data_IF_169978133951
#
_entry.id   IF_169978133951
#
_cell.length_a   1.000
_cell.length_b   1.000
_cell.length_c   1.000
_cell.angle_alpha   90.00
_cell.angle_beta   90.00
_cell.angle_gamma   90.00
#
_symmetry.space_group_name_H-M   'P 1'
#
loop_
_entity.id
_entity.type
_entity.pdbx_description
1 polymer ?
#
# COMPACT_ATOMS: atom_id res chain seq x y z
N UNK A 1 -22.38 -6.21 -2.87
CA UNK A 1 -21.86 -5.72 -4.10
C UNK A 1 -20.54 -5.38 -4.30
N UNK A 2 -19.50 -6.70 -4.68
CA UNK A 2 -18.44 -6.28 -5.08
C UNK A 2 -18.08 -5.76 -6.24
N UNK A 3 -18.21 -4.22 -6.15
CA UNK A 3 -17.32 -3.76 -7.48
C UNK A 3 -15.89 -4.11 -7.68
N UNK A 4 -15.29 -4.38 -8.13
CA UNK A 4 -14.19 -4.73 -8.40
C UNK A 4 -13.29 -4.08 -9.58
N UNK A 5 -12.93 -2.76 -9.74
CA UNK A 5 -12.43 -1.86 -10.77
C UNK A 5 -11.18 -2.30 -10.82
N UNK A 6 -11.28 -2.41 -12.42
CA UNK A 6 -10.14 -3.34 -12.92
C UNK A 6 -9.11 -1.92 -13.66
N UNK A 7 -9.31 -0.55 -14.24
CA UNK A 7 -8.63 0.19 -14.21
C UNK A 7 -8.82 1.76 -13.53
N UNK A 8 -7.77 2.62 -13.87
CA UNK A 8 -7.96 3.71 -13.01
C UNK A 8 -9.24 4.58 -13.96
N UNK A 9 -9.47 4.72 -15.21
CA UNK A 9 -10.85 5.09 -15.72
C UNK A 9 -12.02 4.24 -14.98
N UNK A 10 -12.16 3.33 -14.60
CA UNK A 10 -13.38 2.42 -13.72
C UNK A 10 -13.68 3.59 -12.44
N UNK A 11 -12.66 4.14 -11.78
CA UNK A 11 -12.47 5.27 -10.61
C UNK A 11 -13.37 6.52 -10.91
N UNK A 12 -13.60 6.92 -12.10
CA UNK A 12 -14.06 7.85 -12.74
C UNK A 12 -15.69 8.25 -11.93
N UNK A 13 -15.59 9.51 -11.50
CA UNK A 13 -17.43 9.95 -10.63
C UNK A 13 -17.00 8.63 -9.23
N UNK A 14 -16.07 8.25 -8.80
CA UNK A 14 -15.59 7.37 -7.54
C UNK A 14 -14.86 8.24 -6.21
N UNK A 15 -15.72 7.99 -4.94
CA UNK A 15 -14.68 8.61 -3.71
C UNK A 15 -13.79 7.38 -3.69
N UNK A 16 -12.99 8.38 -3.26
CA UNK A 16 -11.18 7.18 -3.04
C UNK A 16 -11.01 7.90 -1.49
N UNK A 17 -10.80 6.99 -0.83
CA UNK A 17 -10.06 7.73 0.29
C UNK A 17 -8.66 7.32 0.41
N UNK A 18 -7.64 7.67 1.30
CA UNK A 18 -5.96 7.34 1.56
C UNK A 18 -5.91 8.07 2.75
N UNK A 19 -4.72 7.79 3.54
CA UNK A 19 -4.73 8.56 4.53
C UNK A 19 -3.81 9.67 4.29
N UNK A 20 -3.72 10.69 4.99
CA UNK A 20 -3.98 11.80 4.77
C UNK A 20 -1.70 12.23 4.88
N UNK A 21 -1.70 12.99 4.35
CA UNK A 21 -0.23 13.52 3.77
C UNK A 21 0.76 12.45 3.32
N UNK A 22 0.22 11.24 2.75
CA UNK A 22 0.72 10.10 1.77
C UNK A 22 1.29 10.18 0.69
N UNK A 23 1.84 9.18 0.09
CA UNK A 23 1.85 9.46 -1.46
C UNK A 23 0.80 8.60 -2.01
N UNK A 24 -0.17 7.88 -1.04
CA UNK A 24 -1.14 7.45 -1.41
C UNK A 24 -2.21 8.22 -1.81
N UNK A 25 -2.32 9.19 -0.73
CA UNK A 25 -3.43 10.18 -0.92
C UNK A 25 -3.13 11.40 -2.35
N UNK A 26 -1.46 11.33 -2.79
CA UNK A 26 -1.02 12.18 -3.88
C UNK A 26 -1.55 11.78 -5.32
N UNK A 27 -1.57 10.06 -4.45
CA UNK A 27 -1.50 9.18 -5.97
C UNK A 27 -3.42 9.23 -6.46
N UNK A 28 -4.29 9.24 -5.01
CA UNK A 28 -5.83 9.28 -5.15
C UNK A 28 -6.04 10.48 -6.10
N UNK A 29 -5.68 11.67 -5.52
CA UNK A 29 -5.37 12.76 -6.07
C UNK A 29 -5.52 13.31 -7.73
N UNK A 30 -4.51 11.72 -8.28
CA UNK A 30 -4.12 12.03 -9.62
C UNK A 30 -5.18 11.15 -10.41
N UNK A 31 -6.06 10.84 -9.96
CA UNK A 31 -6.64 9.50 -11.09
C UNK A 31 -7.62 10.51 -11.37
N UNK A 32 -7.77 10.97 -12.69
CA UNK A 32 -9.31 11.86 -13.09
C UNK A 32 -10.15 12.00 -13.20
N UNK A 33 -11.01 12.56 -12.70
CA UNK A 33 -12.63 12.48 -12.69
C UNK A 33 -12.81 11.87 -11.28
N UNK A 34 -12.07 11.64 -10.32
CA UNK A 34 -12.45 10.60 -9.21
C UNK A 34 -12.27 11.84 -8.17
N UNK A 35 -12.96 11.80 -6.98
CA UNK A 35 -12.92 12.55 -5.87
C UNK A 35 -12.28 11.71 -4.68
N UNK A 36 -10.95 12.14 -4.34
CA UNK A 36 -9.99 11.96 -3.34
C UNK A 36 -10.48 12.43 -1.96
N UNK A 37 -10.68 11.90 -1.49
CA UNK A 37 -11.03 12.22 0.37
C UNK A 37 -9.90 11.55 1.40
N UNK A 38 -8.72 12.73 1.59
CA UNK A 38 -7.72 12.40 3.17
C UNK A 38 -8.55 11.41 4.22
N UNK A 39 -8.13 10.88 5.07
CA UNK A 39 -8.46 10.68 6.52
C UNK A 39 -7.60 10.35 7.38
N UNK A 40 -7.51 10.48 8.64
CA UNK A 40 -6.63 10.40 9.59
C UNK A 40 -6.10 9.15 10.10
N UNK A 41 -6.52 8.37 9.64
CA UNK A 41 -5.76 6.56 9.76
C UNK A 41 -6.37 5.63 8.24
N UNK A 42 -5.89 4.57 8.88
CA UNK A 42 -6.39 3.34 7.46
C UNK A 42 -6.94 2.71 7.87
N UNK A 43 -7.56 2.54 9.63
CA UNK A 43 -8.73 1.75 10.30
C UNK A 43 -10.19 2.99 9.93
N UNK A 44 -10.06 4.07 10.02
CA UNK A 44 -10.94 4.97 9.77
C UNK A 44 -11.48 4.54 8.10
N UNK A 45 -10.54 5.16 7.36
CA UNK A 45 -10.58 4.55 5.78
C UNK A 45 -11.19 3.19 5.55
N UNK A 46 -10.94 2.33 6.28
CA UNK A 46 -11.65 0.66 6.46
C UNK A 46 -13.10 1.06 6.74
N UNK A 47 -13.64 1.48 7.90
CA UNK A 47 -14.73 1.94 8.69
C UNK A 47 -16.01 2.87 7.30
N UNK A 48 -15.29 3.77 6.99
CA UNK A 48 -15.92 4.49 5.57
C UNK A 48 -16.31 3.68 4.46
N UNK A 49 -15.01 2.53 4.49
CA UNK A 49 -15.60 2.00 3.15
C UNK A 49 -16.76 0.79 3.10
N UNK A 50 -16.57 0.21 4.30
CA UNK A 50 -18.08 -0.30 4.69
C UNK A 50 -18.95 0.48 4.94
N UNK A 51 -19.07 1.61 5.14
CA UNK A 51 -20.29 2.29 5.14
C UNK A 51 -20.34 2.61 3.97
N UNK A 52 -20.05 2.62 3.00
CA UNK A 52 -20.31 3.01 1.39
C UNK A 52 -20.05 4.18 1.48
N UNK A 53 -19.48 4.99 2.23
CA UNK A 53 -18.95 6.32 2.13
C UNK A 53 -17.88 7.15 1.14
N UNK A 54 -17.14 5.60 0.90
CA UNK A 54 -15.77 5.31 0.11
C UNK A 54 -16.37 4.26 -1.14
N UNK A 55 -15.97 4.80 -2.13
CA UNK A 55 -15.83 3.81 -3.39
C UNK A 55 -14.38 2.73 -3.29
N UNK A 56 -13.30 3.24 -2.63
CA UNK A 56 -12.62 2.56 -3.10
C UNK A 56 -11.53 3.52 -1.99
N UNK A 57 -10.21 2.19 -1.68
CA UNK A 57 -8.65 3.08 -0.75
C UNK A 57 -7.57 2.72 -1.11
N UNK A 58 -6.72 3.84 -1.64
CA UNK A 58 -5.44 3.55 -2.16
C UNK A 58 -4.57 3.05 -1.07
N UNK A 59 -3.86 2.50 -0.87
CA UNK A 59 -3.39 1.80 0.33
C UNK A 59 -1.78 1.23 -0.22
N UNK A 60 -0.64 1.12 0.79
CA UNK A 60 0.21 0.31 0.43
C UNK A 60 -0.56 -1.38 0.47
N UNK A 61 0.29 -1.93 -0.85
CA UNK A 61 -0.04 -3.51 -0.62
C UNK A 61 0.05 -4.31 0.12
N UNK A 62 1.31 -4.39 0.92
CA UNK A 62 1.58 -4.99 1.65
C UNK A 62 0.36 -5.08 2.97
N UNK A 63 0.02 -3.38 3.31
CA UNK A 63 -0.96 -2.88 4.09
C UNK A 63 -2.39 -3.43 3.67
N UNK A 64 -2.74 -3.35 2.34
CA UNK A 64 -3.82 -3.59 1.76
C UNK A 64 -4.38 -5.28 2.20
N UNK A 65 -3.54 -6.24 1.62
CA UNK A 65 -3.21 -7.53 2.07
C UNK A 65 -3.53 -7.63 4.00
N UNK A 66 -2.87 -7.57 4.47
CA UNK A 66 -3.04 -7.48 5.62
C UNK A 66 -4.65 -7.33 6.35
N UNK A 67 -5.24 -5.61 5.63
CA UNK A 67 -6.11 -5.62 6.29
C UNK A 67 -7.28 -6.83 5.60
N UNK A 68 -7.00 -7.10 4.56
CA UNK A 68 -8.50 -8.27 3.88
C UNK A 68 -8.25 -9.73 4.39
N UNK A 69 -7.09 -10.40 4.88
CA UNK A 69 -7.05 -11.33 5.90
C UNK A 69 -8.31 -11.09 7.50
N UNK A 70 -8.49 -9.96 7.78
CA UNK A 70 -9.97 -9.33 8.81
C UNK A 70 -10.89 -9.02 8.07
N UNK A 71 -11.34 -9.05 6.80
CA UNK A 71 -12.18 -7.90 6.33
C UNK A 71 -12.62 -9.27 5.13
N UNK A 72 -13.32 -9.58 5.24
CA UNK A 72 -13.81 -11.09 4.23
C UNK A 72 -15.04 -10.34 2.82
N UNK A 73 -15.27 -9.30 3.48
CA UNK A 73 -16.09 -8.37 2.77
C UNK A 73 -15.71 -7.43 1.85
N UNK A 74 -14.26 -7.42 1.79
CA UNK A 74 -13.63 -6.20 1.06
C UNK A 74 -12.68 -7.25 -0.15
N UNK A 75 -12.28 -6.53 -1.22
CA UNK A 75 -12.02 -7.41 -2.05
C UNK A 75 -10.92 -6.22 -2.83
N UNK A 76 -9.24 -6.46 -2.98
CA UNK A 76 -8.27 -6.08 -3.54
C UNK A 76 -8.81 -5.48 -4.80
N UNK A 77 -8.71 -4.42 -5.79
CA UNK A 77 -8.45 -4.28 -7.43
C UNK A 77 -7.46 -4.53 -7.42
N UNK A 78 -7.65 -4.70 -9.27
CA UNK A 78 -6.36 -4.71 -10.15
C UNK A 78 -5.94 -3.42 -10.59
N UNK A 79 -6.20 -2.26 -10.10
CA UNK A 79 -6.04 -0.98 -10.31
C UNK A 79 -4.25 -0.81 -10.62
N UNK A 80 -3.92 -0.29 -11.19
CA UNK A 80 -2.38 -0.22 -11.54
C UNK A 80 -1.94 1.25 -11.47
N UNK A 81 -1.33 1.80 -10.94
CA UNK A 81 -1.42 3.29 -10.54
C UNK A 81 -0.20 3.73 -11.61
N UNK A 82 -0.03 4.22 -11.96
CA UNK A 82 1.24 4.81 -12.92
C UNK A 82 2.22 5.74 -11.70
N UNK A 83 3.59 5.47 -11.68
CA UNK A 83 4.73 5.94 -10.64
C UNK A 83 4.82 5.52 -9.56
N UNK A 84 3.56 4.47 -9.06
CA UNK A 84 3.59 3.48 -8.29
C UNK A 84 4.44 2.63 -7.28
N UNK A 85 5.95 2.84 -8.31
CA UNK A 85 6.78 2.02 -7.17
C UNK A 85 7.58 2.93 -6.37
N UNK A 86 7.22 1.93 -4.97
CA UNK A 86 8.31 2.30 -3.91
C UNK A 86 9.45 1.82 -3.31
N UNK A 87 10.44 2.33 -3.24
CA UNK A 87 11.34 1.99 -3.09
C UNK A 87 11.09 2.43 -1.69
N UNK A 88 12.33 1.07 -0.94
CA UNK A 88 13.08 1.46 0.08
C UNK A 88 14.19 1.89 0.49
N UNK A 89 14.65 2.57 1.37
CA UNK A 89 16.43 2.80 1.40
C UNK A 89 16.42 2.99 2.52
N UNK A 90 17.87 2.36 2.46
CA UNK A 90 18.74 2.79 4.08
C UNK A 90 19.49 4.32 4.12
N UNK A 91 18.74 5.17 5.17
CA UNK A 91 19.18 6.36 5.61
C UNK A 91 20.69 6.23 6.55
N UNK A 92 21.63 6.79 6.21
CA UNK A 92 23.01 6.62 7.22
C UNK A 92 23.44 8.19 7.32
N UNK A 93 24.35 8.48 8.52
CA UNK A 93 25.31 9.41 8.09
C UNK A 93 25.93 9.65 7.32
N UNK A 94 26.19 10.71 6.76
CA UNK A 94 27.09 10.83 5.91
C UNK A 94 28.66 10.84 6.28
N UNK A 95 29.30 10.51 5.71
CA UNK A 95 30.76 9.63 5.73
C UNK A 95 30.47 7.90 6.13
N UNK A 96 29.96 7.52 5.87
CA UNK A 96 30.42 6.52 6.22
C UNK A 96 29.97 5.45 5.53
N UNK A 97 31.07 5.20 4.06
CA UNK A 97 31.00 4.89 2.85
C UNK A 97 31.81 3.79 3.04
N UNK A 98 31.91 3.09 4.03
CA UNK A 98 32.20 1.63 3.95
C UNK A 98 30.88 0.40 4.23
N UNK A 99 30.75 1.07 5.21
CA UNK A 99 29.32 0.69 5.80
C UNK A 99 28.25 0.87 4.66
N UNK A 100 27.99 2.34 3.62
CA UNK A 100 26.99 2.38 2.42
C UNK A 100 27.59 0.50 1.64
N UNK A 101 28.69 0.83 1.32
CA UNK A 101 29.39 -0.43 0.47
C UNK A 101 28.80 -1.82 0.97
N UNK A 102 28.96 -2.23 2.06
CA UNK A 102 28.42 -3.19 2.88
C UNK A 102 26.65 -3.39 2.83
N UNK A 103 25.88 -2.39 2.77
CA UNK A 103 24.85 -2.36 3.28
C UNK A 103 24.37 -2.28 1.85
N UNK A 104 24.55 -1.67 0.28
CA UNK A 104 24.12 -1.95 -0.68
C UNK A 104 24.61 -3.34 -1.67
N UNK A 105 25.83 -4.11 -1.11
CA UNK A 105 26.02 -5.57 -1.06
C UNK A 105 24.85 -6.61 -0.91
N UNK A 106 24.82 -6.23 0.80
CA UNK A 106 23.27 -7.43 1.10
C UNK A 106 22.39 -6.86 0.67
N UNK A 107 21.64 -5.66 0.15
CA UNK A 107 20.15 -4.87 -0.60
C UNK A 107 20.37 -5.85 -1.80
N UNK A 108 21.24 -5.58 -2.48
CA UNK A 108 21.56 -6.35 -3.60
C UNK A 108 21.75 -8.08 -4.11
N UNK A 109 22.05 -8.51 -2.97
CA UNK A 109 22.26 -10.38 -2.65
C UNK A 109 20.45 -10.45 -2.25
N UNK A 110 19.84 -9.73 -1.51
CA UNK A 110 18.92 -9.96 -0.63
C UNK A 110 17.75 -9.62 -2.32
N UNK A 111 18.09 -9.03 -2.83
CA UNK A 111 16.73 -8.83 -4.05
C UNK A 111 16.95 -9.66 -4.86
N UNK A 112 18.21 -10.05 -5.43
CA UNK A 112 18.71 -10.61 -6.59
C UNK A 112 18.16 -12.15 -6.41
N UNK A 113 17.84 -12.80 -4.96
CA UNK A 113 17.56 -13.85 -4.34
C UNK A 113 16.28 -13.88 -4.12
N UNK A 114 15.09 -13.11 -3.63
CA UNK A 114 14.14 -12.79 -3.25
C UNK A 114 13.61 -12.70 -1.98
N UNK A 115 14.90 -13.02 -1.30
CA UNK A 115 14.68 -12.82 -0.03
C UNK A 115 13.70 -11.83 0.67
N UNK A 116 13.54 -10.81 0.13
CA UNK A 116 12.72 -9.77 1.28
C UNK A 116 11.24 -9.68 0.22
N UNK A 117 10.68 -11.06 -0.76
CA UNK A 117 9.52 -11.23 -0.73
C UNK A 117 9.30 -12.25 0.39
N UNK A 118 10.34 -13.26 0.65
CA UNK A 118 10.00 -14.16 1.32
C UNK A 118 9.83 -13.56 2.96
N UNK A 119 10.64 -12.28 3.35
CA UNK A 119 10.59 -12.07 4.69
C UNK A 119 9.22 -11.15 4.74
N UNK A 120 8.63 -10.61 3.88
CA UNK A 120 7.47 -9.88 3.43
C UNK A 120 5.96 -10.97 3.91
N UNK A 121 6.18 -12.09 3.21
CA UNK A 121 5.26 -13.25 3.69
C UNK A 121 5.39 -14.10 4.72
N UNK A 122 6.61 -14.31 5.20
CA UNK A 122 6.77 -14.61 6.54
C UNK A 122 6.69 -13.66 7.40
N UNK A 123 6.57 -12.51 7.75
CA UNK A 123 6.22 -11.79 8.39
C UNK A 123 4.87 -11.31 8.70
N UNK A 124 4.29 -10.93 7.44
CA UNK A 124 2.98 -10.82 7.08
C UNK A 124 2.14 -11.83 7.90
N UNK A 125 2.12 -13.09 7.73
CA UNK A 125 1.82 -14.29 8.72
C UNK A 125 1.47 -13.96 9.98
N UNK A 126 2.83 -13.42 10.58
CA UNK A 126 3.34 -13.44 12.08
C UNK A 126 2.50 -12.49 12.35
N UNK A 127 1.83 -11.25 11.73
CA UNK A 127 1.49 -10.08 12.43
C UNK A 127 0.38 -10.51 12.02
N UNK A 128 -0.49 -11.38 11.34
CA UNK A 128 -2.11 -11.99 11.66
C UNK A 128 -2.13 -12.91 12.70
N UNK A 129 -0.93 -13.84 13.08
CA UNK A 129 -1.01 -14.98 14.53
C UNK A 129 -1.33 -14.22 15.49
N UNK A 130 -0.58 -12.72 15.68
CA UNK A 130 -0.73 -12.17 16.93
C UNK A 130 -1.59 -11.40 17.12
N UNK A 131 -2.72 -10.78 15.98
CA UNK A 131 -3.55 -10.28 16.56
C UNK A 131 -4.77 -10.51 15.91
N UNK A 132 -4.88 -11.98 16.73
CA UNK A 132 -5.79 -12.95 17.20
C UNK A 132 -6.12 -13.07 18.84
#
# INVERSE_FOLDING_TARGET
NQHVYKTAADLKGKTIGAEKSTTQEATAQKVEGAKALGLSSVPDAILQLKNEKLDGIVLEGVVAKQYLIFNDDLALADVQFEGAKKVSAVAMKMGNDDLMKIINEIIKKDTESGQFEKWVDQYSKIAVEKAK
#
